data_IF_423270766241
#
_entry.id   IF_423270766241
#
_cell.length_a   1.000
_cell.length_b   1.000
_cell.length_c   1.000
_cell.angle_alpha   90.00
_cell.angle_beta   90.00
_cell.angle_gamma   90.00
#
_symmetry.space_group_name_H-M   'P 1'
#
loop_
_entity.id
_entity.type
_entity.pdbx_description
1 polymer ?
#
# COMPACT_ATOMS: atom_id res chain seq x y z
N UNK A 1 15.98 26.63 64.51
CA UNK A 1 16.54 26.78 63.05
C UNK A 1 15.41 25.70 62.38
N UNK A 2 14.92 26.67 61.84
CA UNK A 2 13.91 26.00 60.40
C UNK A 2 14.81 25.91 59.69
N UNK A 3 14.85 24.42 58.92
CA UNK A 3 14.87 24.39 57.71
C UNK A 3 14.06 24.07 56.73
N UNK A 4 13.81 25.27 55.55
CA UNK A 4 13.02 25.30 54.81
C UNK A 4 13.67 24.90 54.01
N UNK A 5 12.53 23.60 53.14
CA UNK A 5 12.63 22.72 52.40
C UNK A 5 11.87 23.19 50.99
N UNK A 6 13.22 23.83 49.84
CA UNK A 6 12.49 24.34 48.82
C UNK A 6 12.13 23.30 47.86
N UNK A 7 10.76 22.80 47.19
CA UNK A 7 10.54 22.30 46.26
C UNK A 7 10.35 22.63 45.19
N UNK A 8 11.46 22.32 44.07
CA UNK A 8 11.54 23.00 43.03
C UNK A 8 10.61 21.81 41.95
N UNK A 9 9.57 22.52 41.94
CA UNK A 9 8.35 22.04 40.77
C UNK A 9 9.30 22.20 39.46
N UNK A 10 9.48 21.00 38.98
CA UNK A 10 9.83 20.38 37.29
C UNK A 10 8.66 20.57 36.61
N UNK A 11 8.13 21.47 35.38
CA UNK A 11 7.25 21.74 34.81
C UNK A 11 7.90 21.02 33.64
N UNK A 12 7.50 19.47 33.77
CA UNK A 12 7.92 19.10 32.41
C UNK A 12 6.64 19.65 31.07
N UNK A 13 7.00 20.71 30.76
CA UNK A 13 6.54 20.57 29.16
C UNK A 13 6.91 19.82 28.29
N UNK A 14 5.77 18.57 28.56
CA UNK A 14 5.12 17.89 27.14
C UNK A 14 5.12 18.41 25.39
N UNK A 15 5.64 19.17 25.03
CA UNK A 15 5.71 19.39 23.65
C UNK A 15 5.10 17.87 22.90
N UNK A 16 3.73 18.19 22.96
CA UNK A 16 2.61 17.16 21.69
C UNK A 16 3.30 17.31 20.43
N UNK A 17 4.04 16.53 19.87
CA UNK A 17 4.32 16.57 18.20
C UNK A 17 2.98 16.22 17.47
N UNK A 18 2.21 17.02 17.29
CA UNK A 18 1.07 16.92 15.98
C UNK A 18 1.29 15.70 14.89
N UNK A 19 2.27 15.07 15.08
CA UNK A 19 2.01 14.21 13.27
C UNK A 19 0.85 14.06 12.52
N UNK A 20 0.74 14.56 11.38
CA UNK A 20 0.37 14.81 10.65
C UNK A 20 -0.28 13.34 10.21
N UNK A 21 -1.06 12.23 10.71
CA UNK A 21 -0.78 10.77 10.11
C UNK A 21 -1.41 11.19 8.96
N UNK A 22 -0.88 10.84 7.97
CA UNK A 22 -1.21 10.37 6.74
C UNK A 22 -2.35 9.76 6.60
N UNK A 23 -3.26 9.71 6.44
CA UNK A 23 -4.17 8.47 6.49
C UNK A 23 -4.64 7.71 4.77
N UNK A 24 -3.80 6.33 5.05
CA UNK A 24 -3.54 5.31 4.04
C UNK A 24 -4.43 5.41 3.34
N UNK A 25 -5.38 5.33 1.78
CA UNK A 25 -6.06 5.44 1.32
C UNK A 25 -6.71 3.89 1.29
N UNK A 26 -7.99 3.87 1.81
CA UNK A 26 -8.78 2.85 2.07
C UNK A 26 -9.16 2.08 0.50
N UNK A 27 -9.10 0.99 -0.15
CA UNK A 27 -9.79 0.45 -0.93
C UNK A 27 -10.80 -0.35 -0.81
N UNK A 28 -11.89 -0.75 -1.56
CA UNK A 28 -12.63 -1.38 -1.49
C UNK A 28 -11.45 -3.79 -2.05
N UNK A 29 -12.04 -4.43 -1.04
CA UNK A 29 -11.46 -5.43 -1.16
C UNK A 29 -12.50 -6.76 -0.92
N UNK A 30 -12.37 -7.87 -1.48
CA UNK A 30 -12.94 -9.22 -1.53
C UNK A 30 -12.06 -9.77 -0.86
N UNK A 31 -12.40 -10.69 0.33
CA UNK A 31 -11.45 -11.98 0.48
C UNK A 31 -12.06 -13.74 0.29
N UNK A 32 -11.63 -14.45 -0.58
CA UNK A 32 -11.97 -15.26 -0.81
C UNK A 32 -11.11 -16.62 -0.02
N UNK A 33 -11.58 -18.09 0.58
CA UNK A 33 -10.84 -18.98 0.49
C UNK A 33 -11.02 -19.79 -0.52
N UNK A 34 -9.85 -20.23 -0.65
CA UNK A 34 -9.89 -21.22 -1.80
C UNK A 34 -9.63 -22.88 -1.51
N UNK A 35 -9.63 -23.98 -1.84
CA UNK A 35 -10.05 -25.28 -2.08
C UNK A 35 -8.59 -25.82 -1.11
N UNK A 36 -7.65 -25.28 -0.64
CA UNK A 36 -6.90 -25.22 -0.17
C UNK A 36 -6.67 -24.96 1.25
N UNK A 37 -7.63 -23.95 1.70
CA UNK A 37 -7.67 -23.06 2.76
C UNK A 37 -6.76 -21.64 2.80
N UNK A 38 -6.39 -21.44 1.50
CA UNK A 38 -5.12 -20.45 1.74
C UNK A 38 -6.35 -18.88 1.42
N UNK A 39 -5.91 -17.82 2.01
CA UNK A 39 -7.06 -16.55 1.49
C UNK A 39 -6.20 -16.05 0.56
N UNK A 40 -7.72 -15.43 -0.16
CA UNK A 40 -6.94 -14.83 -1.61
C UNK A 40 -8.14 -13.31 -1.35
N UNK A 41 -6.81 -12.39 -1.42
CA UNK A 41 -7.69 -11.04 -1.28
C UNK A 41 -7.05 -10.15 -2.44
N UNK A 42 -8.57 -9.66 -2.75
CA UNK A 42 -8.47 -8.47 -4.12
C UNK A 42 -9.22 -7.64 -3.66
N UNK A 43 -7.88 -6.84 -3.89
CA UNK A 43 -8.25 -5.01 -3.53
C UNK A 43 -8.82 -4.36 -5.33
N UNK A 44 -9.49 -3.38 -5.50
CA UNK A 44 -9.98 -3.04 -6.30
C UNK A 44 -9.83 -1.43 -6.29
N UNK A 45 -9.12 -0.72 -6.77
CA UNK A 45 -8.47 0.40 -7.19
C UNK A 45 -9.45 1.63 -7.78
N UNK A 46 -9.34 1.44 -8.98
CA UNK A 46 -10.57 1.87 -9.79
C UNK A 46 -10.49 1.25 -11.37
N UNK A 47 -11.81 1.55 -12.19
CA UNK A 47 -12.00 0.96 -13.87
C UNK A 47 -11.31 -0.46 -13.65
N UNK A 48 -10.72 -1.08 -14.42
CA UNK A 48 -9.79 -2.10 -14.64
C UNK A 48 -8.48 -2.84 -13.60
N UNK A 49 -8.35 -1.30 -12.96
CA UNK A 49 -7.13 -1.53 -12.03
C UNK A 49 -7.38 -2.64 -10.91
N UNK A 50 -6.71 -3.63 -10.46
CA UNK A 50 -6.75 -3.98 -9.16
C UNK A 50 -5.91 -5.15 -9.03
N UNK A 51 -5.56 -5.42 -7.56
CA UNK A 51 -4.56 -6.14 -7.11
C UNK A 51 -4.71 -7.42 -6.25
N UNK A 52 -4.45 -8.70 -6.69
CA UNK A 52 -4.44 -9.70 -5.66
C UNK A 52 -3.19 -9.84 -5.06
N UNK A 53 -3.74 -10.29 -3.40
CA UNK A 53 -2.75 -11.19 -2.89
C UNK A 53 -3.26 -12.34 -2.24
N UNK A 54 -2.25 -13.70 -2.46
CA UNK A 54 -1.95 -14.76 -1.53
C UNK A 54 -0.71 -15.31 -1.81
N UNK A 55 -1.42 -16.06 -0.39
CA UNK A 55 0.20 -16.97 0.02
C UNK A 55 1.42 -15.88 -0.13
N UNK A 56 1.64 -14.68 0.24
CA UNK A 56 2.15 -13.87 0.27
C UNK A 56 2.79 -12.68 -0.83
N UNK A 57 1.96 -13.44 -1.83
CA UNK A 57 2.27 -12.79 -3.45
C UNK A 57 1.53 -11.94 -4.00
N UNK A 58 2.30 -11.05 -4.40
CA UNK A 58 1.15 -9.70 -4.90
C UNK A 58 1.42 -9.72 -6.27
N UNK A 59 -0.01 -9.64 -7.06
CA UNK A 59 -0.01 -9.82 -8.61
C UNK A 59 -1.21 -8.27 -8.62
N UNK A 60 -0.65 -7.45 -9.51
CA UNK A 60 -0.85 -6.05 -9.94
C UNK A 60 -1.88 -5.99 -11.56
N UNK A 61 -3.10 -5.98 -11.86
CA UNK A 61 -3.62 -6.00 -12.96
C UNK A 61 -3.71 -4.36 -13.34
N UNK A 62 -3.66 -4.04 -14.25
CA UNK A 62 -3.44 -2.97 -15.01
C UNK A 62 -3.32 -1.75 -13.85
N UNK A 63 -2.39 -1.40 -13.57
CA UNK A 63 -1.70 -0.23 -12.31
C UNK A 63 -2.07 0.68 -13.27
N UNK A 64 -2.41 1.78 -12.84
CA UNK A 64 -2.70 3.35 -13.33
C UNK A 64 -2.43 4.28 -12.25
N UNK A 65 -1.52 5.02 -12.31
CA UNK A 65 -0.85 5.86 -11.67
C UNK A 65 -1.60 7.05 -10.55
N UNK A 66 -3.12 7.37 -11.43
CA UNK A 66 -3.80 8.37 -10.68
C UNK A 66 -4.75 7.36 -10.03
N UNK A 67 -5.14 5.81 -9.97
CA UNK A 67 -5.69 5.59 -8.99
C UNK A 67 -5.46 4.85 -7.62
N UNK A 68 -4.37 4.89 -7.54
CA UNK A 68 -3.89 4.72 -6.32
C UNK A 68 -2.41 5.01 -6.24
N UNK A 69 -1.39 5.15 -4.84
CA UNK A 69 0.27 5.49 -4.58
C UNK A 69 0.72 4.29 -4.69
N UNK A 70 1.11 3.59 -6.08
CA UNK A 70 1.78 1.97 -6.12
C UNK A 70 3.46 1.92 -5.31
N UNK A 71 3.57 3.39 -4.94
CA UNK A 71 5.27 3.53 -4.42
C UNK A 71 4.58 2.90 -3.29
N UNK A 72 3.62 3.66 -2.47
CA UNK A 72 3.52 2.71 -1.26
C UNK A 72 3.07 1.25 -0.40
N UNK A 73 2.51 0.69 -1.61
CA UNK A 73 1.87 -0.96 -2.15
C UNK A 73 2.92 -1.46 -1.75
N UNK A 74 3.08 -2.95 -1.71
CA UNK A 74 3.96 -4.24 -1.58
C UNK A 74 4.39 -4.36 -3.31
N UNK A 75 6.05 -4.56 -3.32
CA UNK A 75 6.54 -4.77 -4.58
C UNK A 75 5.77 -5.96 -5.72
N UNK A 76 5.31 -5.81 -6.49
CA UNK A 76 4.87 -6.72 -7.54
C UNK A 76 5.52 -7.78 -7.60
N UNK A 77 5.02 -9.46 -7.06
CA UNK A 77 5.57 -10.49 -8.08
C UNK A 77 5.16 -10.97 -9.83
N UNK A 78 4.21 -10.32 -9.48
CA UNK A 78 3.19 -10.21 -10.91
C UNK A 78 2.59 -8.98 -11.29
N UNK A 79 3.37 -8.49 -12.67
CA UNK A 79 1.85 -7.42 -12.86
C UNK A 79 1.86 -7.83 -14.47
N UNK A 80 0.55 -8.05 -14.75
CA UNK A 80 -0.19 -8.26 -15.73
C UNK A 80 -1.29 -6.94 -16.51
N UNK A 81 -1.00 -6.99 -17.74
CA UNK A 81 -1.06 -5.96 -18.56
C UNK A 81 -2.38 -6.57 -19.45
N UNK A 82 -3.71 -5.87 -19.63
CA UNK A 82 -4.31 -6.68 -20.56
C UNK A 82 -4.50 -5.93 -21.67
N UNK A 83 -4.38 -4.61 -22.36
CA UNK A 83 -3.59 -4.07 -23.63
C UNK A 83 -2.94 -2.74 -23.22
N UNK A 84 -2.23 -2.20 -24.41
CA UNK A 84 -1.56 -1.03 -24.42
C UNK A 84 -2.49 0.46 -24.38
N UNK A 85 -3.58 0.48 -24.01
CA UNK A 85 -4.65 1.24 -24.09
C UNK A 85 -4.00 2.14 -22.88
N UNK A 86 -3.81 3.63 -22.58
CA UNK A 86 -3.25 4.85 -21.15
C UNK A 86 -4.37 4.14 -20.51
N UNK A 87 -5.48 4.01 -19.92
CA UNK A 87 -5.73 3.64 -19.22
C UNK A 87 -5.39 2.48 -18.52
N UNK A 88 -4.93 1.28 -19.14
CA UNK A 88 -4.47 0.19 -18.76
C UNK A 88 -3.06 -0.26 -18.45
N UNK A 89 -2.16 0.57 -19.08
CA UNK A 89 -0.70 0.78 -19.25
C UNK A 89 -0.13 1.93 -18.97
N UNK A 90 0.86 1.95 -17.38
CA UNK A 90 0.79 3.23 -17.08
C UNK A 90 2.46 2.73 -16.79
N UNK A 91 3.48 3.53 -17.46
CA UNK A 91 4.87 2.86 -17.38
C UNK A 91 5.04 3.50 -15.64
N UNK A 92 4.81 4.45 -14.80
CA UNK A 92 4.85 4.87 -13.89
C UNK A 92 4.43 4.24 -12.78
N UNK A 93 3.53 3.53 -12.90
CA UNK A 93 3.04 2.60 -11.98
C UNK A 93 3.48 1.46 -11.56
N UNK A 94 4.30 0.67 -13.24
CA UNK A 94 4.49 0.00 -13.43
C UNK A 94 6.43 -0.54 -12.93
N UNK A 95 6.50 0.70 -12.92
CA UNK A 95 7.92 1.36 -12.42
C UNK A 95 8.52 1.20 -11.15
N UNK A 96 7.19 1.95 -10.58
CA UNK A 96 6.68 2.00 -9.07
C UNK A 96 6.96 0.54 -8.22
N UNK A 97 6.20 -0.26 -8.81
CA UNK A 97 5.52 -1.95 -8.44
C UNK A 97 6.90 -2.88 -8.50
N UNK A 98 7.60 -2.91 -9.53
CA UNK A 98 8.55 -3.77 -10.19
C UNK A 98 9.79 -3.40 -8.82
N UNK A 99 10.24 -4.95 -9.14
CA UNK A 99 11.96 -5.19 -9.00
C UNK A 99 12.59 -5.97 -9.33
N UNK A 100 13.67 -6.40 -9.60
CA UNK A 100 14.51 -7.11 -10.74
C UNK A 100 13.88 -8.41 -10.87
N UNK A 101 12.52 -9.07 -9.69
CA UNK A 101 12.69 -10.37 -9.62
C UNK A 101 11.04 -9.96 -10.67
N UNK A 102 10.82 -9.01 -10.14
CA UNK A 102 8.99 -8.71 -10.87
C UNK A 102 8.59 -9.52 -12.50
N UNK A 103 7.96 -10.40 -12.39
CA UNK A 103 7.44 -10.89 -13.74
C UNK A 103 6.36 -9.75 -14.50
N UNK A 104 6.68 -9.27 -15.70
CA UNK A 104 5.52 -8.64 -16.57
C UNK A 104 5.06 -9.22 -17.73
N UNK A 105 3.50 -9.28 -17.55
CA UNK A 105 3.16 -10.09 -18.69
C UNK A 105 2.14 -9.20 -19.43
N UNK A 106 2.05 -9.61 -20.51
CA UNK A 106 1.36 -8.03 -21.56
C UNK A 106 0.24 -9.40 -22.46
N UNK A 107 -1.20 -8.92 -22.58
CA UNK A 107 -1.73 -10.00 -23.57
C UNK A 107 -1.87 -8.91 -24.82
N UNK A 108 -1.16 -8.91 -25.51
CA UNK A 108 -1.06 -8.01 -26.85
C UNK A 108 -0.87 -9.21 -28.05
#
# INVERSE_FOLDING_TARGET
>A
MKHSKLFIFAIMTTLAVSGCKHQAATYPTDTLTTKNGSQLTITFFKHASLAIETEGRHIYIDPISQYADYASLPKADLILITHSHYDHLDSAAVAALSTAATDRKSVV
#
